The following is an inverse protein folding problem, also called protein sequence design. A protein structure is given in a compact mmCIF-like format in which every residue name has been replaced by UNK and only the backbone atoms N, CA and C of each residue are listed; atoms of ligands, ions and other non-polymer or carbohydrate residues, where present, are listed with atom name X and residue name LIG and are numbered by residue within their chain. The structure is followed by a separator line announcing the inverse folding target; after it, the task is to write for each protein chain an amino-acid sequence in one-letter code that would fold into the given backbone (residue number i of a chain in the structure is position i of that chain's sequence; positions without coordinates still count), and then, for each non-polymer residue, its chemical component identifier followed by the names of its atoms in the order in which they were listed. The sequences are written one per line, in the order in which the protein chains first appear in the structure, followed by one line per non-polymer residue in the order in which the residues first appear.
data_IF_561153335861
#
_entry.id   IF_561153335861
#
_cell.length_a   1.000
_cell.length_b   1.000
_cell.length_c   1.000
_cell.angle_alpha   90.00
_cell.angle_beta   90.00
_cell.angle_gamma   90.00
#
_symmetry.space_group_name_H-M   'P 1'
#
loop_
_entity.id
_entity.type
_entity.pdbx_description
1 polymer ?
#
# COMPACT_ATOMS: atom_id res chain seq x y z
N UNK A 1 17.11 11.53 -9.74
CA UNK A 1 16.95 12.10 -11.07
C UNK A 1 16.30 10.85 -11.97
N UNK A 2 16.96 9.80 -12.32
CA UNK A 2 17.15 8.81 -13.11
C UNK A 2 15.37 7.90 -13.37
N UNK A 3 14.46 7.67 -12.06
CA UNK A 3 13.03 7.64 -11.76
C UNK A 3 11.77 8.36 -12.56
N UNK A 4 12.31 9.53 -12.18
CA UNK A 4 11.28 10.90 -12.22
C UNK A 4 11.54 10.65 -13.51
N UNK A 5 12.60 11.05 -14.26
CA UNK A 5 12.12 10.88 -16.22
C UNK A 5 12.09 10.16 -16.54
N UNK A 6 11.85 8.64 -16.24
CA UNK A 6 11.77 7.46 -16.41
C UNK A 6 10.42 7.59 -16.19
N UNK A 7 9.81 7.76 -15.12
CA UNK A 7 7.80 7.90 -15.28
C UNK A 7 7.57 8.75 -15.88
N UNK A 8 8.01 10.26 -16.44
CA UNK A 8 7.68 10.99 -17.53
C UNK A 8 7.92 10.94 -18.92
N UNK A 9 8.52 9.73 -19.23
CA UNK A 9 8.75 8.79 -20.36
C UNK A 9 7.50 8.11 -20.81
N UNK A 10 7.13 7.50 -19.58
CA UNK A 10 5.97 6.69 -19.52
C UNK A 10 4.44 7.26 -19.67
N UNK A 11 4.78 7.91 -18.96
CA UNK A 11 3.37 9.13 -18.98
C UNK A 11 3.30 9.73 -20.23
N UNK A 12 4.18 10.02 -21.01
CA UNK A 12 4.63 10.46 -21.76
C UNK A 12 3.74 9.20 -23.14
N UNK A 13 4.69 8.20 -23.32
CA UNK A 13 3.93 7.22 -23.91
C UNK A 13 2.61 6.85 -23.97
N UNK A 14 2.48 6.99 -22.78
CA UNK A 14 0.58 6.32 -22.49
C UNK A 14 0.05 7.56 -23.12
N UNK A 15 -0.14 8.69 -22.96
CA UNK A 15 -1.46 10.21 -23.20
C UNK A 15 -0.98 10.84 -24.01
N UNK A 16 0.60 11.17 -24.95
CA UNK A 16 0.75 11.91 -25.77
C UNK A 16 0.55 10.86 -27.34
N UNK A 17 1.73 9.61 -27.29
CA UNK A 17 2.06 8.52 -28.10
C UNK A 17 1.07 7.94 -28.59
N UNK A 18 0.17 7.58 -27.42
CA UNK A 18 -0.67 6.46 -27.42
C UNK A 18 -0.19 4.79 -27.85
N UNK A 19 1.00 4.78 -27.31
CA UNK A 19 1.31 3.53 -27.74
C UNK A 19 0.96 2.05 -26.64
N UNK A 20 0.01 2.63 -25.40
CA UNK A 20 -0.44 1.68 -24.75
C UNK A 20 -2.00 1.33 -25.18
N UNK A 21 -1.89 0.25 -25.89
CA UNK A 21 -2.71 -0.14 -26.61
C UNK A 21 -3.70 -1.29 -25.06
N UNK A 22 -4.78 -1.67 -25.36
CA UNK A 22 -5.24 -2.95 -24.46
C UNK A 22 -4.05 -3.75 -24.02
N UNK A 23 -3.92 -4.61 -24.64
CA UNK A 23 -2.93 -5.64 -24.84
C UNK A 23 -1.63 -5.07 -23.70
N UNK A 24 -1.05 -3.95 -24.28
CA UNK A 24 -0.18 -2.91 -23.37
C UNK A 24 -0.04 -3.01 -21.80
N UNK A 25 -1.89 -1.76 -21.56
CA UNK A 25 -2.54 -2.22 -20.63
C UNK A 25 -3.03 -3.17 -19.72
N UNK A 26 -3.25 -4.22 -20.42
CA UNK A 26 -3.31 -5.49 -19.50
C UNK A 26 -1.82 -5.99 -19.15
N UNK A 27 -1.28 -6.27 -19.75
CA UNK A 27 0.19 -6.62 -19.30
C UNK A 27 1.02 -5.70 -18.11
N UNK A 28 0.90 -4.06 -18.03
CA UNK A 28 1.31 -3.53 -17.00
C UNK A 28 0.53 -4.11 -15.77
N UNK A 29 -1.48 -4.04 -16.10
CA UNK A 29 -2.00 -4.26 -14.85
C UNK A 29 -1.63 -5.81 -14.41
N UNK A 30 -1.17 -6.88 -15.26
CA UNK A 30 -0.59 -8.29 -14.61
C UNK A 30 1.03 -7.93 -14.04
N UNK A 31 1.68 -7.12 -14.79
CA UNK A 31 2.81 -6.93 -14.01
C UNK A 31 3.21 -6.22 -12.83
N UNK A 32 2.03 -5.37 -12.68
CA UNK A 32 2.33 -4.87 -11.14
C UNK A 32 1.41 -5.53 -10.43
N UNK A 33 0.19 -6.41 -10.56
CA UNK A 33 -0.07 -7.32 -9.94
C UNK A 33 1.12 -8.77 -9.12
N UNK A 34 1.75 -8.94 -10.38
CA UNK A 34 3.05 -10.08 -10.03
C UNK A 34 3.91 -8.79 -8.74
N UNK A 35 4.09 -7.92 -9.11
CA UNK A 35 5.03 -6.94 -8.20
C UNK A 35 4.64 -6.88 -6.91
N UNK A 36 3.10 -6.42 -6.75
CA UNK A 36 2.28 -6.86 -5.10
C UNK A 36 2.50 -7.93 -4.58
N UNK A 37 2.53 -9.17 -5.31
CA UNK A 37 2.18 -10.35 -4.92
C UNK A 37 4.05 -10.41 -4.71
N UNK A 38 4.67 -10.01 -5.08
CA UNK A 38 6.47 -10.48 -4.47
C UNK A 38 6.45 -9.40 -3.34
N UNK A 39 6.02 -8.13 -3.09
CA UNK A 39 6.01 -7.97 -1.76
C UNK A 39 5.17 -8.02 -1.23
N UNK A 40 4.23 -9.04 -0.94
CA UNK A 40 3.73 -9.75 -0.23
C UNK A 40 3.94 -10.59 0.62
N UNK A 41 4.73 -11.55 -0.62
CA UNK A 41 6.06 -12.61 0.48
C UNK A 41 7.16 -11.84 0.64
N UNK A 42 7.45 -11.16 0.67
CA UNK A 42 8.88 -10.42 1.09
C UNK A 42 8.37 -10.16 2.66
N UNK A 43 6.69 -9.75 2.62
CA UNK A 43 6.28 -9.40 4.30
C UNK A 43 5.96 -11.00 4.82
N UNK A 44 6.06 -11.71 4.03
CA UNK A 44 5.53 -13.27 4.76
C UNK A 44 6.52 -13.87 5.37
N UNK A 45 7.72 -12.95 4.88
CA UNK A 45 9.37 -13.92 5.53
C UNK A 45 9.83 -12.83 6.64
N UNK A 46 9.37 -11.88 6.74
CA UNK A 46 8.96 -10.82 8.37
C UNK A 46 8.05 -11.49 8.95
N UNK A 47 6.68 -11.60 8.96
CA UNK A 47 6.09 -12.42 9.86
C UNK A 47 6.29 -13.90 9.97
N UNK A 48 6.97 -14.40 9.39
CA UNK A 48 7.70 -15.79 9.62
C UNK A 48 8.90 -15.82 10.56
N UNK A 49 9.60 -14.80 10.57
CA UNK A 49 10.76 -14.43 11.62
C UNK A 49 10.11 -14.18 13.07
N UNK A 50 8.98 -13.11 12.64
CA UNK A 50 8.39 -13.00 14.13
C UNK A 50 7.85 -14.19 14.70
N UNK A 51 6.61 -14.88 14.00
CA UNK A 51 6.48 -15.90 14.40
C UNK A 51 7.48 -16.98 15.20
N UNK A 52 8.41 -17.41 14.17
CA UNK A 52 9.58 -18.27 14.68
C UNK A 52 10.25 -17.83 15.91
N UNK A 53 10.50 -16.63 16.10
CA UNK A 53 11.52 -15.94 17.04
C UNK A 53 10.21 -16.21 18.23
N UNK A 54 8.67 -16.01 18.31
CA UNK A 54 8.05 -15.69 19.46
C UNK A 54 7.67 -17.04 19.87
N UNK A 55 7.17 -17.89 19.09
CA UNK A 55 6.82 -19.33 18.95
C UNK A 55 8.17 -19.93 20.31
N UNK A 56 9.03 -19.86 19.08
CA UNK A 56 10.15 -20.52 19.34
C UNK A 56 10.86 -20.33 21.46
N UNK A 57 10.52 -18.67 21.92
CA UNK A 57 10.75 -18.65 22.73
C UNK A 57 9.64 -18.90 23.68
N UNK A 58 8.88 -19.26 23.53
CA UNK A 58 7.67 -19.90 24.35
C UNK A 58 7.70 -20.97 24.61
N UNK A 59 8.19 -22.16 23.67
CA UNK A 59 8.06 -23.29 23.65
C UNK A 59 9.84 -23.85 24.27
N UNK A 60 10.65 -22.57 24.82
CA UNK A 60 11.58 -22.87 25.66
C UNK A 60 11.57 -22.38 26.96
N UNK A 61 10.10 -22.08 27.20
CA UNK A 61 10.08 -21.83 28.58
C UNK A 61 10.47 -20.48 28.51
N UNK A 62 10.52 -19.27 27.67
CA UNK A 62 10.77 -17.78 27.91
C UNK A 62 9.69 -16.98 27.36
N UNK A 63 9.48 -15.73 27.87
CA UNK A 63 8.53 -14.67 27.79
C UNK A 63 8.46 -14.02 26.60
N UNK A 64 7.19 -14.03 25.91
CA UNK A 64 7.29 -13.35 24.51
C UNK A 64 6.40 -11.93 25.31
N UNK A 65 6.81 -10.87 24.73
CA UNK A 65 7.84 -10.30 24.47
C UNK A 65 9.33 -10.36 26.00
N UNK A 66 10.51 -10.60 25.28
CA UNK A 66 11.69 -10.58 26.27
C UNK A 66 11.76 -9.68 27.07
N UNK A 67 11.87 -9.95 28.60
CA UNK A 67 12.01 -8.40 29.58
C UNK A 67 13.75 -7.91 28.98
N UNK A 68 14.11 -6.69 29.19
CA UNK A 68 12.83 -5.57 29.59
C UNK A 68 11.87 -5.08 28.41
N UNK A 69 11.85 -5.36 27.43
CA UNK A 69 10.71 -4.91 26.62
C UNK A 69 9.52 -4.55 26.56
N UNK A 70 9.23 -3.46 26.74
CA UNK A 70 7.40 -2.86 26.96
C UNK A 70 6.50 -2.91 25.51
N UNK A 71 5.68 -3.52 25.21
CA UNK A 71 5.07 -3.51 24.08
C UNK A 71 4.43 -2.16 23.99
N UNK A 72 4.27 -1.51 23.06
CA UNK A 72 3.22 -0.27 22.83
C UNK A 72 2.03 -0.48 23.24
N UNK A 73 0.85 0.19 23.64
CA UNK A 73 -0.39 0.17 23.85
C UNK A 73 -1.36 0.23 22.24
N UNK A 74 -2.00 -1.20 22.61
CA UNK A 74 -2.67 -1.22 20.74
C UNK A 74 -3.89 -0.27 20.71
N UNK A 75 -4.37 0.22 21.85
CA UNK A 75 -6.29 0.85 21.72
C UNK A 75 -5.58 2.60 21.36
N UNK A 76 -3.84 2.68 21.49
CA UNK A 76 -3.63 3.56 21.34
C UNK A 76 -3.38 4.45 20.05
N UNK A 77 -2.03 4.79 19.78
CA UNK A 77 -1.70 5.29 18.27
C UNK A 77 -2.02 4.32 17.57
N UNK A 78 -1.49 3.09 17.56
CA UNK A 78 -1.81 1.93 16.59
C UNK A 78 -3.41 1.63 16.34
N UNK A 79 -4.52 1.87 16.93
CA UNK A 79 -5.72 1.62 16.21
C UNK A 79 -5.70 2.82 15.49
N UNK A 80 -5.23 4.62 16.30
CA UNK A 80 -5.75 5.64 15.59
C UNK A 80 -4.86 5.33 14.10
N UNK A 81 -3.87 4.69 13.92
CA UNK A 81 -3.12 5.01 12.42
C UNK A 81 -4.17 3.38 11.45
N UNK A 82 -4.36 2.59 12.43
CA UNK A 82 -5.43 1.74 11.30
C UNK A 82 -7.03 2.46 10.97
N UNK A 83 -7.75 3.22 12.08
CA UNK A 83 -8.63 4.18 11.54
C UNK A 83 -8.14 5.06 10.43
N UNK A 84 -7.25 6.03 9.88
CA UNK A 84 -6.59 6.60 9.18
C UNK A 84 -6.62 6.10 8.27
N UNK A 85 -6.21 4.87 7.70
CA UNK A 85 -5.55 3.61 6.55
C UNK A 85 -6.45 3.31 6.12
N UNK A 86 -7.94 3.13 7.09
CA UNK A 86 -8.59 2.32 6.16
C UNK A 86 -10.08 3.81 5.97
N UNK A 87 -9.66 4.71 6.56
CA UNK A 87 -10.68 5.81 5.90
C UNK A 87 -9.90 6.51 4.97
N UNK A 88 -8.57 6.45 4.50
CA UNK A 88 -7.71 6.56 3.23
C UNK A 88 -8.18 5.91 2.72
N UNK A 89 -8.63 4.54 2.81
CA UNK A 89 -8.96 3.26 1.48
C UNK A 89 -10.44 3.52 0.76
N UNK A 90 -11.43 4.15 1.82
CA UNK A 90 -12.74 4.43 1.69
C UNK A 90 -12.58 6.00 0.90
N UNK A 91 -11.57 6.48 0.61
CA UNK A 91 -11.60 8.06 -0.08
C UNK A 91 -11.08 7.78 -1.33
N UNK A 92 -10.25 6.66 -1.35
CA UNK A 92 -9.86 6.27 -2.54
C UNK A 92 -10.19 5.73 -3.55
N UNK A 93 -11.44 5.31 -2.97
CA UNK A 93 -12.74 4.20 -3.71
C UNK A 93 -13.82 5.33 -4.15
N UNK A 94 -13.80 6.42 -3.02
CA UNK A 94 -15.37 7.19 -4.08
C UNK A 94 -14.10 8.33 -4.71
N UNK A 95 -12.67 8.11 -4.78
CA UNK A 95 -12.17 9.55 -5.88
C UNK A 95 -12.08 8.57 -7.35
N UNK A 96 -12.04 7.19 -6.87
CA UNK A 96 -12.19 6.21 -8.64
C UNK A 96 -13.38 5.99 -8.95
N UNK A 97 -14.65 5.96 -8.08
CA UNK A 97 -16.16 6.46 -8.78
C UNK A 97 -16.64 7.33 -9.28
N UNK A 98 -15.69 8.66 -8.85
CA UNK A 98 -15.86 10.03 -9.55
C UNK A 98 -15.34 9.82 -10.66
N UNK A 99 -14.22 9.49 -11.01
CA UNK A 99 -13.27 8.99 -11.97
C UNK A 99 -14.08 8.69 -13.19
N UNK A 100 -14.62 7.38 -12.87
CA UNK A 100 -15.51 6.70 -13.33
C UNK A 100 -16.95 7.08 -14.15
N UNK A 101 -17.12 7.89 -13.19
CA UNK A 101 -18.30 8.90 -14.11
C UNK A 101 -17.69 10.13 -14.39
N UNK A 102 -16.67 10.23 -14.52
CA UNK A 102 -16.08 11.89 -15.48
C UNK A 102 -16.19 12.93 -14.75
N UNK A 103 -16.44 12.80 -13.39
CA UNK A 103 -16.95 13.99 -12.25
C UNK A 103 -15.14 14.29 -11.78
N UNK A 104 -14.70 15.27 -12.49
CA UNK A 104 -13.16 15.67 -12.01
C UNK A 104 -13.51 16.41 -10.46
N UNK A 105 -14.29 17.48 -10.41
CA UNK A 105 -14.08 18.31 -9.48
C UNK A 105 -14.48 17.29 -8.19
N UNK A 106 -15.81 16.47 -7.75
CA UNK A 106 -15.73 15.63 -7.25
C UNK A 106 -15.13 14.45 -7.10
N UNK A 107 -13.75 14.16 -8.02
CA UNK A 107 -12.79 12.96 -7.97
C UNK A 107 -11.12 14.22 -7.29
N UNK A 108 -11.43 15.19 -7.20
CA UNK A 108 -9.85 15.97 -6.81
C UNK A 108 -10.46 16.00 -5.28
N UNK A 109 -11.36 16.20 -4.43
CA UNK A 109 -11.47 16.32 -2.67
C UNK A 109 -11.33 14.99 -1.86
N UNK A 110 -11.61 13.90 -2.59
CA UNK A 110 -11.61 12.75 -1.81
C UNK A 110 -10.25 12.29 -2.41
N UNK A 111 -9.54 12.47 -3.69
CA UNK A 111 -8.26 12.19 -3.91
C UNK A 111 -7.45 12.92 -2.82
N UNK A 112 -7.26 14.03 -2.81
CA UNK A 112 -6.71 15.45 -1.60
C UNK A 112 -6.54 14.66 -0.16
N UNK A 113 -7.93 14.13 0.17
CA UNK A 113 -7.46 13.60 1.81
C UNK A 113 -7.29 12.41 1.77
N UNK A 114 -7.24 11.26 0.75
CA UNK A 114 -6.54 10.21 0.72
C UNK A 114 -4.95 10.27 1.26
N UNK A 115 -4.20 11.66 -0.31
CA UNK A 115 -3.05 11.77 -0.11
C UNK A 115 -2.57 12.11 1.76
N UNK A 116 -3.41 13.39 2.37
CA UNK A 116 -3.19 13.92 3.34
C UNK A 116 -3.27 12.90 4.46
N UNK A 117 -4.64 11.88 4.38
CA UNK A 117 -4.33 10.57 5.42
C UNK A 117 -3.40 10.11 5.47
N UNK A 118 -2.44 10.01 4.48
CA UNK A 118 -1.01 9.03 4.09
C UNK A 118 0.41 9.92 4.84
N UNK A 119 0.19 11.21 4.65
CA UNK A 119 1.17 11.91 5.30
C UNK A 119 1.20 12.06 6.44
#
# INVERSE_FOLDING_TARGET
SSFYFWMMDIITEATYLGCHTSIVARGLKIGFTLFLISEAFFFVGFFWAWFSSGIGNLSSGCLWPPRPIIPVYPWGAPLFNTAILLASGAAVTWAHRAVVIHDREEAMIPLGLCVLAGV
#
